data_IF_456722838323
#
_entry.id   IF_456722838323
#
_cell.length_a   1.000
_cell.length_b   1.000
_cell.length_c   1.000
_cell.angle_alpha   90.00
_cell.angle_beta   90.00
_cell.angle_gamma   90.00
#
_symmetry.space_group_name_H-M   'P 1'
#
loop_
_entity.id
_entity.type
_entity.pdbx_description
1 polymer ?
#
# COMPACT_ATOMS: atom_id res chain seq x y z
N UNK A 1 3.24 15.62 -11.87
CA UNK A 1 3.73 14.62 -10.79
C UNK A 1 2.80 13.60 -11.62
N UNK A 2 3.36 12.16 -12.29
CA UNK A 2 2.82 10.60 -12.26
C UNK A 2 1.19 10.45 -11.27
N UNK A 3 0.54 10.19 -11.52
CA UNK A 3 -0.84 9.25 -10.83
C UNK A 3 -0.35 8.69 -9.84
N UNK A 4 0.34 7.45 -10.33
CA UNK A 4 1.35 6.16 -9.41
C UNK A 4 2.04 7.00 -8.43
N UNK A 5 2.99 8.20 -8.51
CA UNK A 5 3.24 8.61 -7.43
C UNK A 5 2.98 9.04 -6.49
N UNK A 6 1.24 9.66 -6.67
CA UNK A 6 0.54 10.36 -5.95
C UNK A 6 -0.07 9.13 -5.43
N UNK A 7 -0.74 8.50 -5.52
CA UNK A 7 -1.12 7.27 -4.80
C UNK A 7 -0.28 6.60 -3.44
N UNK A 8 1.21 6.56 -4.10
CA UNK A 8 1.89 5.69 -3.12
C UNK A 8 2.21 6.80 -1.73
N UNK A 9 2.12 8.48 -2.03
CA UNK A 9 1.96 9.03 -0.97
C UNK A 9 0.63 9.31 0.16
N UNK A 10 -0.48 9.00 -0.88
CA UNK A 10 -1.60 8.74 -0.22
C UNK A 10 -2.03 7.65 0.87
N UNK A 11 -1.21 6.27 0.63
CA UNK A 11 -1.00 4.93 0.80
C UNK A 11 -0.41 5.44 2.12
N UNK A 12 0.99 6.28 1.89
CA UNK A 12 2.16 6.37 3.25
C UNK A 12 1.40 7.09 3.92
N UNK A 13 0.47 8.30 4.38
CA UNK A 13 -0.33 8.71 4.90
C UNK A 13 -1.56 8.32 5.67
N UNK A 14 -2.41 7.16 4.97
CA UNK A 14 -3.18 6.23 5.19
C UNK A 14 -2.26 5.30 6.47
N UNK A 15 -0.87 4.59 5.80
CA UNK A 15 -0.34 3.74 6.97
C UNK A 15 0.21 4.56 7.91
N UNK A 16 0.78 5.69 8.22
CA UNK A 16 1.04 6.74 8.81
C UNK A 16 -0.10 6.74 10.57
N UNK A 17 -0.83 7.06 9.63
CA UNK A 17 -2.05 6.96 10.40
C UNK A 17 -2.73 5.67 11.32
N UNK A 18 -2.28 4.64 10.32
CA UNK A 18 -2.69 3.32 10.80
C UNK A 18 -1.99 2.89 12.00
N UNK A 19 -0.35 3.16 12.40
CA UNK A 19 0.69 3.27 13.15
C UNK A 19 0.55 4.14 13.99
N UNK A 20 -0.11 4.96 14.19
CA UNK A 20 -0.03 5.89 15.24
C UNK A 20 -1.51 5.87 15.83
N UNK A 21 -2.46 5.84 15.48
CA UNK A 21 -3.44 5.28 15.51
C UNK A 21 -4.20 3.75 15.26
N UNK A 22 -3.51 2.57 15.52
CA UNK A 22 -4.63 1.19 15.25
C UNK A 22 -5.85 1.23 15.57
N UNK A 23 -6.35 0.73 14.72
CA UNK A 23 -8.29 0.36 14.75
C UNK A 23 -8.78 -0.35 13.43
N UNK A 24 -9.74 -0.88 13.64
CA UNK A 24 -10.44 -1.48 12.39
C UNK A 24 -10.88 0.02 11.33
N UNK A 25 -11.06 1.36 11.16
CA UNK A 25 -11.23 1.80 10.46
C UNK A 25 -10.41 2.42 9.87
N UNK A 26 -8.93 2.91 10.51
CA UNK A 26 -7.74 3.28 9.91
C UNK A 26 -7.18 1.95 9.20
N UNK A 27 -7.26 0.95 9.55
CA UNK A 27 -6.98 -0.06 8.84
C UNK A 27 -7.61 -0.52 7.18
N UNK A 28 -8.96 -0.36 7.37
CA UNK A 28 -10.12 -0.41 5.93
C UNK A 28 -8.86 0.78 5.22
N UNK A 29 -9.18 1.90 5.72
CA UNK A 29 -8.47 3.03 5.11
C UNK A 29 -7.10 2.52 4.34
N UNK A 30 -6.27 2.44 4.78
CA UNK A 30 -4.87 1.98 4.56
C UNK A 30 -5.09 1.08 3.87
N UNK A 31 -6.13 -0.35 3.68
CA UNK A 31 -6.06 -1.31 2.92
C UNK A 31 -6.50 -0.68 1.42
N UNK A 32 -8.03 0.18 1.38
CA UNK A 32 -7.83 0.62 0.80
C UNK A 32 -7.10 1.89 -0.45
N UNK A 33 -6.31 2.27 0.40
CA UNK A 33 -5.18 3.38 -0.05
C UNK A 33 -4.22 2.43 -0.68
N UNK A 34 -3.99 1.04 -0.31
CA UNK A 34 -3.09 0.15 -0.74
C UNK A 34 -3.39 -0.39 -2.16
N UNK A 35 -4.59 -0.22 -1.99
CA UNK A 35 -5.55 -1.19 -3.56
C UNK A 35 -5.45 -0.11 -4.51
N UNK A 36 -6.05 1.27 -4.12
CA UNK A 36 -5.79 2.26 -5.46
C UNK A 36 -4.10 2.31 -5.54
N UNK A 37 -3.04 2.76 -5.07
CA UNK A 37 -1.70 2.30 -5.16
C UNK A 37 -0.93 1.11 -6.24
N UNK A 38 -1.79 -0.29 -5.80
CA UNK A 38 -2.22 -1.35 -6.85
C UNK A 38 -1.75 -0.78 -8.11
N UNK A 39 -3.43 -0.38 -8.54
CA UNK A 39 -4.01 0.04 -9.47
C UNK A 39 -3.11 0.68 -10.38
N UNK A 40 -2.80 2.29 -9.70
CA UNK A 40 -2.05 3.22 -10.26
C UNK A 40 -0.66 2.75 -10.77
N UNK A 41 0.14 2.50 -10.14
CA UNK A 41 1.20 1.52 -10.48
C UNK A 41 1.26 0.46 -11.47
N UNK A 42 -0.28 0.10 -11.92
CA UNK A 42 0.06 -1.35 -12.89
C UNK A 42 -0.63 -0.18 -13.98
N UNK A 43 -0.68 1.01 -13.56
CA UNK A 43 -1.46 1.34 -15.15
C UNK A 43 -0.62 2.84 -15.38
N UNK A 44 0.44 2.90 -14.82
CA UNK A 44 2.11 3.29 -14.88
C UNK A 44 2.95 2.69 -15.94
N UNK A 45 3.11 3.74 -17.39
CA UNK A 45 3.76 2.87 -18.65
C UNK A 45 5.31 3.24 -18.02
N UNK A 46 5.63 1.65 -18.16
CA UNK A 46 7.28 1.12 -17.98
C UNK A 46 7.81 1.03 -19.49
N UNK A 47 9.21 1.94 -19.97
CA UNK A 47 9.67 1.93 -20.89
C UNK A 47 10.03 0.76 -21.53
N UNK A 48 10.63 -0.85 -20.84
CA UNK A 48 10.96 -1.48 -21.19
C UNK A 48 10.08 -2.99 -20.60
N UNK A 49 10.39 -4.00 -21.35
CA UNK A 49 9.50 -4.62 -21.18
C UNK A 49 10.22 -5.65 -19.36
N UNK A 50 9.05 -5.87 -19.05
CA UNK A 50 9.01 -6.04 -17.32
C UNK A 50 10.03 -7.30 -17.06
N UNK A 51 11.19 -6.73 -16.79
CA UNK A 51 11.98 -7.59 -15.78
C UNK A 51 11.93 -7.61 -14.26
N UNK A 52 11.66 -8.83 -13.62
CA UNK A 52 11.73 -8.60 -12.11
C UNK A 52 12.88 -7.67 -11.50
N UNK A 53 14.07 -7.54 -11.96
CA UNK A 53 15.64 -7.11 -11.52
C UNK A 53 15.94 -5.81 -11.65
N UNK A 54 15.15 -5.65 -12.79
CA UNK A 54 15.15 -4.16 -13.92
C UNK A 54 13.93 -3.22 -13.88
N UNK A 55 13.16 -3.68 -13.68
CA UNK A 55 11.76 -3.02 -13.76
C UNK A 55 11.38 -2.52 -12.05
N UNK A 56 11.92 -1.16 -11.61
CA UNK A 56 11.15 -0.30 -10.65
C UNK A 56 9.44 -0.27 -10.17
N UNK A 57 8.90 -0.43 -11.28
CA UNK A 57 7.44 -0.82 -11.32
C UNK A 57 7.16 -2.07 -10.36
N UNK A 58 7.31 -3.06 -11.10
CA UNK A 58 7.18 -4.40 -10.47
C UNK A 58 7.86 -4.40 -8.96
N UNK A 59 9.30 -3.91 -8.83
CA UNK A 59 9.92 -4.06 -7.19
C UNK A 59 8.53 -3.63 -6.49
N UNK A 60 7.92 -1.91 -6.80
CA UNK A 60 7.09 -1.71 -6.28
C UNK A 60 5.94 -2.04 -6.00
N UNK A 61 5.45 -2.70 -7.19
CA UNK A 61 4.30 -3.41 -7.01
C UNK A 61 4.66 -5.13 -5.96
N UNK A 62 5.20 -5.64 -6.15
CA UNK A 62 5.20 -6.19 -4.87
C UNK A 62 5.75 -6.01 -3.98
N UNK A 63 6.31 -4.84 -3.51
CA UNK A 63 6.04 -4.07 -2.01
C UNK A 63 4.89 -4.04 -1.95
N UNK A 64 4.01 -3.40 -1.98
CA UNK A 64 2.71 -3.07 -2.35
C UNK A 64 1.95 -4.17 -2.41
N UNK A 65 1.99 -5.62 -2.77
CA UNK A 65 1.49 -6.72 -2.54
C UNK A 65 1.55 -7.59 -1.06
N UNK A 66 2.92 -7.14 -0.71
CA UNK A 66 3.43 -7.88 0.59
C UNK A 66 2.44 -7.09 1.51
N UNK A 67 2.19 -5.16 1.94
CA UNK A 67 1.65 -4.57 2.61
C UNK A 67 0.20 -4.92 2.56
N UNK A 68 -0.19 -4.94 1.49
CA UNK A 68 -1.77 -5.55 1.70
C UNK A 68 -1.65 -6.72 2.19
N UNK A 69 -1.06 -7.71 2.12
CA UNK A 69 -1.21 -9.50 2.79
C UNK A 69 -1.08 -8.87 4.16
N UNK A 70 -0.21 -8.15 4.94
CA UNK A 70 0.36 -7.59 5.93
C UNK A 70 -0.75 -7.11 6.76
N UNK A 71 -1.62 -5.97 5.64
CA UNK A 71 -2.99 -5.66 6.21
C UNK A 71 -4.63 -6.51 5.90
N UNK A 72 -4.04 -7.79 5.53
CA UNK A 72 -5.48 -8.64 5.64
C UNK A 72 -5.10 -9.40 6.75
N UNK A 73 -3.56 -9.82 7.30
CA UNK A 73 -3.83 -10.58 8.98
C UNK A 73 -4.79 -10.31 9.46
N UNK A 74 -5.49 -11.57 9.95
CA UNK A 74 -6.45 -11.30 11.03
C UNK A 74 -5.66 -11.05 12.39
N UNK A 75 -4.86 -11.56 12.53
CA UNK A 75 -3.92 -11.61 13.41
C UNK A 75 -2.86 -10.41 13.37
N UNK A 76 -2.99 -9.57 12.84
CA UNK A 76 -2.21 -8.35 12.85
C UNK A 76 -2.55 -7.22 13.83
N UNK A 77 -1.42 -6.95 15.10
CA UNK A 77 -2.07 -5.96 15.69
C UNK A 77 -2.74 -4.51 15.61
N UNK A 78 -2.56 -4.21 14.29
CA UNK A 78 -3.16 -2.95 13.51
C UNK A 78 -4.44 -2.72 13.27
N UNK A 79 -4.91 -4.11 13.64
CA UNK A 79 -6.66 -4.31 13.45
C UNK A 79 -7.34 -4.36 14.80
N UNK A 80 -6.75 -4.79 15.96
CA UNK A 80 -6.89 -4.10 17.02
C UNK A 80 -7.14 -2.66 17.26
N UNK A 81 -7.80 -2.06 17.85
CA UNK A 81 -8.04 -1.25 18.72
C UNK A 81 -7.09 -1.15 19.83
N UNK A 82 -6.32 -0.15 20.00
CA UNK A 82 -5.03 0.33 21.06
C UNK A 82 -6.33 0.70 22.37
N UNK A 83 -6.68 -0.27 23.07
CA UNK A 83 -7.47 -0.20 24.61
C UNK A 83 -6.78 0.65 25.27
N UNK A 84 -6.64 2.18 25.65
CA UNK A 84 -5.86 3.07 26.06
C UNK A 84 -5.99 2.82 27.70
#
# INVERSE_FOLDING_TARGET
RTAWRRAIRLMGRALIRLFLQPGPSNRQRALHAVNQAIMAVRAAPEPRAPQFDTSPLRRVLSYLHFIRSALLDPQSPLGQERNP
#
